data_IF_491875492233
#
_entry.id   IF_491875492233
#
_cell.length_a   1.000
_cell.length_b   1.000
_cell.length_c   1.000
_cell.angle_alpha   90.00
_cell.angle_beta   90.00
_cell.angle_gamma   90.00
#
_symmetry.space_group_name_H-M   'P 1'
#
loop_
_entity.id
_entity.type
_entity.pdbx_description
1 polymer ?
#
# COMPACT_ATOMS: atom_id res chain seq x y z
N UNK A 1 2.50 -11.65 20.02
CA UNK A 1 1.46 -11.83 19.76
C UNK A 1 1.04 -12.87 18.37
N UNK A 2 0.48 -13.91 18.96
CA UNK A 2 0.14 -15.14 18.33
C UNK A 2 -0.14 -14.90 17.18
N UNK A 3 1.08 -16.16 16.20
CA UNK A 3 0.91 -16.19 14.37
C UNK A 3 -0.47 -16.70 14.30
N UNK A 4 -1.38 -17.17 15.20
CA UNK A 4 -3.14 -17.00 14.52
C UNK A 4 -3.66 -15.82 14.09
N UNK A 5 -3.37 -14.92 14.36
CA UNK A 5 -3.91 -13.44 14.39
C UNK A 5 -3.36 -13.39 12.48
N UNK A 6 -2.04 -12.93 12.32
CA UNK A 6 -1.59 -12.79 11.05
C UNK A 6 -2.15 -13.94 10.48
N UNK A 7 -2.20 -14.91 10.02
CA UNK A 7 -2.82 -16.17 9.66
C UNK A 7 -3.87 -16.05 9.22
N UNK A 8 -5.06 -15.61 10.14
CA UNK A 8 -6.29 -15.50 9.52
C UNK A 8 -6.56 -13.93 8.75
N UNK A 9 -5.65 -13.29 8.96
CA UNK A 9 -5.67 -11.89 8.10
C UNK A 9 -5.31 -11.80 6.95
N UNK A 10 -3.96 -12.66 6.74
CA UNK A 10 -3.57 -13.33 5.32
C UNK A 10 -4.16 -14.35 4.59
N UNK A 11 -4.94 -14.77 5.13
CA UNK A 11 -5.87 -15.87 5.02
C UNK A 11 -7.47 -15.29 4.41
N UNK A 12 -7.45 -14.17 4.58
CA UNK A 12 -8.72 -13.47 4.50
C UNK A 12 -8.19 -12.69 3.29
N UNK A 13 -7.40 -11.99 3.19
CA UNK A 13 -6.19 -11.28 2.02
C UNK A 13 -6.58 -12.23 0.71
N UNK A 14 -6.36 -13.95 1.00
CA UNK A 14 -6.46 -14.70 0.33
C UNK A 14 -7.91 -14.28 -0.35
N UNK A 15 -8.81 -14.72 0.54
CA UNK A 15 -10.51 -14.95 0.19
C UNK A 15 -10.84 -13.65 -0.64
N UNK A 16 -10.79 -12.58 -0.23
CA UNK A 16 -10.86 -10.99 -0.66
C UNK A 16 -10.50 -10.92 -2.03
N UNK A 17 -8.80 -11.15 -2.31
CA UNK A 17 -8.40 -11.16 -3.46
C UNK A 17 -9.30 -12.15 -4.52
N UNK A 18 -9.21 -13.29 -4.53
CA UNK A 18 -10.34 -14.50 -5.34
C UNK A 18 -11.57 -13.66 -5.38
N UNK A 19 -12.17 -13.12 -4.37
CA UNK A 19 -13.24 -13.72 -4.40
C UNK A 19 -13.83 -11.91 -5.87
N UNK A 20 -12.92 -10.83 -5.36
CA UNK A 20 -12.85 -9.32 -6.15
C UNK A 20 -12.70 -9.71 -7.29
N UNK A 21 -11.34 -10.54 -7.55
CA UNK A 21 -10.37 -10.77 -8.28
C UNK A 21 -9.53 -9.51 -8.80
N UNK A 22 -8.88 -8.86 -7.42
CA UNK A 22 -7.78 -8.23 -7.45
C UNK A 22 -6.84 -9.03 -7.95
N UNK A 23 -6.09 -8.18 -8.69
CA UNK A 23 -4.92 -8.66 -9.30
C UNK A 23 -3.51 -9.03 -8.56
N UNK A 24 -2.81 -9.59 -8.67
CA UNK A 24 -1.08 -9.81 -8.58
C UNK A 24 -0.99 -8.03 -7.95
N UNK A 25 -1.01 -7.08 -8.53
CA UNK A 25 -0.85 -5.75 -8.23
C UNK A 25 -0.99 -5.19 -7.08
N UNK A 26 -2.30 -5.77 -6.63
CA UNK A 26 -2.85 -5.26 -5.10
C UNK A 26 -3.29 -6.16 -4.42
N UNK A 27 -2.88 -7.90 -4.43
CA UNK A 27 -3.12 -8.76 -4.04
C UNK A 27 -2.23 -9.79 -2.64
N UNK A 28 -1.89 -10.39 -2.49
CA UNK A 28 -1.43 -10.88 -1.09
C UNK A 28 0.13 -10.50 -1.02
N UNK A 29 0.65 -10.52 -2.59
CA UNK A 29 2.44 -10.10 -2.67
C UNK A 29 2.32 -8.39 -2.22
N UNK A 30 1.75 -7.65 -2.38
CA UNK A 30 1.65 -6.24 -1.87
C UNK A 30 1.37 -5.80 -0.63
N UNK A 31 0.39 -6.70 -0.38
CA UNK A 31 -0.20 -6.36 1.90
C UNK A 31 1.57 -7.20 2.20
N UNK A 32 2.12 -8.27 1.83
CA UNK A 32 3.66 -8.42 2.43
C UNK A 32 4.13 -7.00 2.27
N UNK A 33 4.54 -6.65 1.03
CA UNK A 33 5.08 -5.96 1.12
C UNK A 33 4.88 -4.19 1.84
N UNK A 34 3.81 -3.72 1.89
CA UNK A 34 3.32 -2.56 2.91
C UNK A 34 4.04 -3.78 3.99
N UNK A 35 2.95 -4.33 4.55
CA UNK A 35 3.42 -4.36 6.00
C UNK A 35 5.26 -4.93 6.22
N UNK A 36 5.90 -5.05 5.41
CA UNK A 36 7.34 -4.95 5.35
C UNK A 36 7.85 -3.34 5.91
N UNK A 37 7.34 -2.40 4.74
CA UNK A 37 8.09 -1.11 5.39
C UNK A 37 6.89 -0.56 6.69
N UNK A 38 6.00 -0.95 6.60
CA UNK A 38 5.10 -0.40 8.15
C UNK A 38 5.86 -0.93 9.10
N UNK A 39 6.25 -2.05 9.13
CA UNK A 39 7.10 -2.50 10.11
C UNK A 39 8.71 -1.87 10.13
N UNK A 40 9.35 -1.70 9.69
CA UNK A 40 10.38 -0.87 9.28
C UNK A 40 10.06 0.50 9.41
N UNK A 41 9.08 1.39 9.26
CA UNK A 41 8.87 2.51 9.41
C UNK A 41 8.45 2.96 11.16
N UNK A 42 7.82 1.76 11.57
CA UNK A 42 7.14 1.44 13.00
C UNK A 42 8.47 1.70 13.68
N UNK A 43 9.41 0.78 13.56
CA UNK A 43 10.65 0.53 14.29
C UNK A 43 11.65 1.77 14.39
N UNK A 44 11.69 2.47 13.44
CA UNK A 44 12.24 4.17 13.51
C UNK A 44 11.36 4.79 14.43
N UNK A 45 10.42 4.91 14.15
CA UNK A 45 9.67 5.79 14.56
C UNK A 45 9.50 5.70 16.16
N UNK A 46 9.26 4.08 16.64
CA UNK A 46 9.70 3.97 18.05
C UNK A 46 10.49 4.60 19.16
N UNK A 47 11.45 4.89 17.97
CA UNK A 47 12.38 5.67 19.29
C UNK A 47 12.29 6.66 19.50
N UNK A 48 11.54 7.56 18.98
CA UNK A 48 11.03 9.08 18.66
C UNK A 48 9.69 9.39 19.50
N UNK A 49 9.07 8.25 18.90
CA UNK A 49 7.42 8.13 19.61
C UNK A 49 7.35 6.91 20.38
N UNK A 50 7.50 6.73 21.30
CA UNK A 50 7.33 5.20 22.39
C UNK A 50 5.98 5.06 22.79
N UNK A 51 5.06 5.57 22.94
CA UNK A 51 3.51 5.52 22.82
C UNK A 51 3.13 4.94 21.75
N UNK A 52 3.62 5.02 20.52
CA UNK A 52 3.57 4.09 19.28
C UNK A 52 3.31 2.55 19.10
N UNK A 53 4.18 2.26 20.08
CA UNK A 53 3.73 0.53 21.11
C UNK A 53 2.60 0.21 21.16
N UNK A 54 1.70 1.32 21.90
CA UNK A 54 0.41 0.74 21.70
C UNK A 54 -0.64 0.44 20.18
N UNK A 55 -0.01 0.99 19.68
CA UNK A 55 -0.79 1.17 17.96
C UNK A 55 -0.12 0.14 16.87
N UNK A 56 0.84 -0.63 17.23
CA UNK A 56 1.37 -1.86 16.30
C UNK A 56 0.49 -2.45 15.77
N UNK A 57 -0.36 -3.00 16.56
CA UNK A 57 -1.67 -3.71 16.06
C UNK A 57 -2.42 -3.44 14.81
N UNK A 58 -2.90 -2.04 15.10
CA UNK A 58 -3.61 -1.64 14.33
C UNK A 58 -2.90 -0.64 13.09
N UNK A 59 -1.20 -0.72 13.16
CA UNK A 59 -0.23 -0.52 11.91
C UNK A 59 -0.27 -2.00 11.26
N UNK A 60 -0.13 -3.15 12.35
CA UNK A 60 -0.21 -4.02 10.88
C UNK A 60 -1.12 -4.74 10.42
N UNK A 61 -2.27 -4.28 11.47
CA UNK A 61 -3.84 -4.98 10.62
C UNK A 61 -4.48 -4.32 9.30
N UNK A 62 -3.87 -2.59 9.56
CA UNK A 62 -3.85 -2.12 8.34
C UNK A 62 -3.84 -1.89 7.27
N UNK A 63 -2.31 -2.25 7.66
CA UNK A 63 -0.99 -2.23 5.98
C UNK A 63 -1.28 -3.47 5.44
N UNK A 64 -2.06 -4.82 6.01
CA UNK A 64 -2.34 -5.63 5.69
C UNK A 64 -3.98 -5.48 4.61
N UNK A 65 -4.76 -4.59 5.71
CA UNK A 65 -5.67 -5.14 4.80
C UNK A 65 -6.09 -4.11 3.73
N UNK A 66 -5.35 -3.04 3.65
CA UNK A 66 -6.09 -1.68 3.58
C UNK A 66 -6.42 -1.95 1.61
N UNK A 67 -5.71 -2.52 0.64
CA UNK A 67 -5.81 -2.87 -0.18
C UNK A 67 -7.39 -3.65 -0.69
N UNK A 68 -7.83 -4.06 0.28
CA UNK A 68 -9.38 -5.03 0.18
C UNK A 68 -10.16 -4.19 0.03
N UNK A 69 -10.00 -3.07 0.04
CA UNK A 69 -11.07 -2.09 -0.30
C UNK A 69 -11.15 -1.10 -1.24
N UNK A 70 -10.08 -1.05 -1.87
CA UNK A 70 -9.60 -0.32 -3.04
C UNK A 70 -11.03 0.32 -4.31
N UNK A 71 -11.52 0.83 -4.22
CA UNK A 71 -12.33 1.50 -5.47
C UNK A 71 -11.70 1.07 -6.78
N UNK A 72 -10.52 0.28 -7.45
CA UNK A 72 -10.57 0.04 -8.64
C UNK A 72 -11.22 -1.32 -8.57
N UNK A 73 -11.22 -2.43 -7.63
CA UNK A 73 -11.86 -3.66 -7.46
C UNK A 73 -13.08 -4.09 -6.69
N UNK A 74 -13.44 -3.14 -5.49
CA UNK A 74 -14.16 -3.17 -4.76
C UNK A 74 -14.90 -1.79 -3.84
N UNK A 75 -16.73 -2.26 -3.99
CA UNK A 75 -16.84 -0.66 -3.98
C UNK A 75 -16.54 -0.47 -2.56
N UNK A 76 -15.57 0.74 -1.73
CA UNK A 76 -14.94 1.14 -0.71
C UNK A 76 -16.23 0.33 0.56
N UNK A 77 -17.09 0.89 0.85
CA UNK A 77 -18.08 0.72 1.61
C UNK A 77 -18.36 -0.38 1.77
N UNK A 78 -18.59 -1.60 0.92
CA UNK A 78 -18.74 -2.94 1.26
C UNK A 78 -17.29 -3.75 1.41
N UNK A 79 -16.14 -3.35 0.98
CA UNK A 79 -14.93 -3.86 1.29
C UNK A 79 -14.76 -3.30 3.07
N UNK A 80 -14.73 -2.46 3.31
CA UNK A 80 -14.43 -1.54 4.73
C UNK A 80 -15.71 -2.74 5.75
N UNK A 81 -16.97 -3.04 4.87
CA UNK A 81 -18.09 -3.66 5.99
C UNK A 81 -17.66 -5.14 6.11
N UNK A 82 -17.29 -5.93 5.45
CA UNK A 82 -16.37 -7.16 5.11
C UNK A 82 -14.93 -7.37 5.89
N UNK A 83 -14.22 -6.25 6.10
CA UNK A 83 -13.24 -5.92 6.88
C UNK A 83 -13.61 -5.79 7.98
N UNK A 84 -14.61 -4.99 8.47
CA UNK A 84 -15.22 -4.99 9.89
C UNK A 84 -15.97 -6.32 11.08
N UNK A 85 -16.73 -6.56 9.87
CA UNK A 85 -17.25 -8.19 10.15
C UNK A 85 -16.20 -9.10 10.61
N UNK A 86 -15.44 -9.74 9.50
CA UNK A 86 -14.18 -10.11 9.77
C UNK A 86 -13.12 -10.45 11.59
N UNK A 87 -13.11 -8.99 10.85
CA UNK A 87 -12.06 -8.36 12.31
C UNK A 87 -12.84 -8.37 13.80
N UNK A 88 -14.24 -8.06 13.57
CA UNK A 88 -15.18 -8.79 14.65
C UNK A 88 -15.39 -10.37 15.07
N UNK A 89 -15.36 -11.06 14.32
CA UNK A 89 -15.61 -12.71 14.52
C UNK A 89 -14.14 -12.80 14.59
N UNK A 90 -13.19 -12.12 14.56
CA UNK A 90 -11.51 -12.58 15.26
C UNK A 90 -11.81 -12.83 16.74
N UNK A 91 -12.50 -11.92 17.53
CA UNK A 91 -12.42 -11.68 19.21
C UNK A 91 -11.11 -11.07 19.27
N UNK A 92 -10.00 -10.91 18.53
CA UNK A 92 -8.52 -10.54 18.75
C UNK A 92 -8.37 -8.50 18.46
N UNK A 93 -9.46 -7.97 17.80
CA UNK A 93 -9.21 -6.95 17.90
C UNK A 93 -10.45 -6.41 18.29
N UNK A 94 -10.01 -5.20 19.08
CA UNK A 94 -11.23 -4.12 19.95
C UNK A 94 -12.33 -3.53 19.07
N UNK A 95 -13.43 -2.90 19.17
CA UNK A 95 -14.03 -2.37 18.23
C UNK A 95 -13.68 -0.93 17.95
N UNK A 96 -12.81 -0.46 19.10
CA UNK A 96 -12.45 0.83 19.03
C UNK A 96 -10.78 0.62 18.10
N UNK A 97 -10.21 -0.03 18.18
CA UNK A 97 -8.89 -0.70 17.32
C UNK A 97 -9.73 -0.84 15.61
N UNK A 98 -10.84 -1.80 15.20
CA UNK A 98 -11.49 -1.11 14.20
C UNK A 98 -11.83 -0.23 13.88
N UNK A 99 -12.30 0.67 14.41
CA UNK A 99 -13.06 1.95 13.75
C UNK A 99 -11.75 2.37 13.58
N UNK A 100 -10.60 2.74 14.34
CA UNK A 100 -9.70 3.58 14.17
C UNK A 100 -9.13 2.94 12.77
N UNK A 101 -8.83 1.49 12.23
CA UNK A 101 -8.45 0.83 11.25
C UNK A 101 -9.59 1.03 10.35
N UNK A 102 -10.60 1.11 10.09
CA UNK A 102 -11.15 1.47 9.38
C UNK A 102 -11.19 2.99 8.44
N UNK A 103 -11.10 3.70 9.57
CA UNK A 103 -10.43 5.30 9.03
C UNK A 103 -9.02 5.16 8.53
N UNK A 104 -8.15 4.60 8.69
CA UNK A 104 -6.84 4.43 8.25
C UNK A 104 -7.01 4.14 6.80
N UNK A 105 -7.83 2.69 6.55
CA UNK A 105 -7.73 2.37 5.09
C UNK A 105 -8.34 3.04 4.25
N UNK A 106 -9.50 3.87 5.06
CA UNK A 106 -10.88 4.28 4.33
C UNK A 106 -10.63 5.92 4.02
N UNK A 107 -9.16 6.35 4.43
CA UNK A 107 -8.48 7.79 4.27
C UNK A 107 -7.17 7.50 3.29
N UNK A 108 -6.53 6.65 3.65
CA UNK A 108 -5.11 6.80 3.28
C UNK A 108 -4.51 7.05 1.39
N UNK A 109 -5.72 6.64 0.83
CA UNK A 109 -5.22 6.47 -0.42
C UNK A 109 -4.61 7.88 -0.90
N UNK A 110 -3.72 7.92 -1.93
CA UNK A 110 -2.98 8.85 -2.59
C UNK A 110 -4.40 10.31 -2.89
N UNK A 111 -5.17 9.43 -3.94
CA UNK A 111 -6.24 10.50 -4.54
C UNK A 111 -6.96 10.96 -3.60
N UNK A 112 -7.24 10.33 -2.32
CA UNK A 112 -8.11 10.74 -1.16
C UNK A 112 -7.57 11.93 -0.56
N UNK A 113 -5.78 11.88 -0.12
CA UNK A 113 -4.82 13.03 0.08
C UNK A 113 -5.02 14.35 -0.30
N UNK A 114 -4.31 13.86 -1.33
CA UNK A 114 -4.47 14.74 -2.45
C UNK A 114 -5.51 15.69 -2.65
N UNK A 115 -6.66 15.36 -2.46
CA UNK A 115 -8.37 15.96 -2.69
C UNK A 115 -8.59 16.71 -1.16
N UNK A 116 -8.10 15.65 -0.15
CA UNK A 116 -8.74 16.38 0.87
C UNK A 116 -7.99 16.56 2.15
N UNK A 117 -6.87 16.79 1.81
CA UNK A 117 -4.96 16.81 3.00
C UNK A 117 -5.34 15.43 3.51
N UNK A 118 -4.66 15.61 4.59
CA UNK A 118 -4.54 14.15 5.53
C UNK A 118 -5.94 14.52 6.56
N UNK A 119 -6.22 13.26 6.87
CA UNK A 119 -6.96 13.00 8.10
C UNK A 119 -6.71 13.17 9.24
N UNK A 120 -7.89 13.95 10.08
CA UNK A 120 -6.87 14.20 11.76
C UNK A 120 -7.11 12.87 12.51
N UNK A 121 -6.68 11.86 13.07
CA UNK A 121 -6.81 10.83 13.56
C UNK A 121 -5.98 10.89 15.30
N UNK A 122 -5.74 12.23 15.24
CA UNK A 122 -5.64 12.60 17.00
C UNK A 122 -4.29 11.55 17.09
N UNK A 123 -4.39 10.83 18.43
CA UNK A 123 -3.47 9.93 19.05
C UNK A 123 -2.70 9.07 18.16
N UNK A 124 -3.75 8.37 17.22
CA UNK A 124 -3.41 7.34 16.02
C UNK A 124 -2.88 8.25 14.56
N UNK A 125 -2.66 9.24 14.69
CA UNK A 125 -1.99 9.88 13.32
C UNK A 125 -0.93 9.63 13.00
N UNK A 126 0.49 9.49 14.09
CA UNK A 126 1.71 8.64 13.63
C UNK A 126 1.26 7.09 13.21
N UNK A 127 0.35 6.44 13.30
CA UNK A 127 -0.28 5.27 12.81
C UNK A 127 -0.73 5.63 11.47
N UNK A 128 -1.26 6.55 11.18
CA UNK A 128 -1.56 6.42 9.96
C UNK A 128 -0.51 6.66 9.22
N UNK A 129 0.03 7.82 9.36
CA UNK A 129 1.33 7.81 8.33
C UNK A 129 2.54 7.06 8.11
N UNK A 130 2.57 5.91 8.96
CA UNK A 130 3.58 4.97 8.91
C UNK A 130 2.75 3.95 8.08
N UNK A 131 1.30 3.58 7.84
CA UNK A 131 0.72 2.84 7.35
C UNK A 131 0.83 3.49 5.34
N UNK A 132 0.60 4.84 5.54
CA UNK A 132 0.28 5.36 4.10
C UNK A 132 1.66 5.18 3.46
N UNK A 133 2.81 6.03 4.51
CA UNK A 133 4.17 5.84 3.63
C UNK A 133 4.28 4.63 3.24
N UNK A 134 4.31 3.39 3.78
CA UNK A 134 4.56 2.08 3.68
C UNK A 134 3.82 1.99 2.38
N UNK A 135 2.55 1.90 2.02
CA UNK A 135 1.80 1.75 0.77
C UNK A 135 2.69 2.83 -0.06
N UNK A 136 2.61 4.11 -0.14
CA UNK A 136 3.43 5.20 -0.69
C UNK A 136 5.05 4.64 -1.52
N UNK A 137 5.50 4.02 0.15
CA UNK A 137 6.80 3.45 -0.90
C UNK A 137 7.03 2.04 -1.74
N UNK A 138 6.14 1.31 -1.29
CA UNK A 138 5.69 -0.13 -2.62
C UNK A 138 5.29 0.37 -3.80
N UNK A 139 4.68 1.31 -4.53
CA UNK A 139 4.42 2.55 -5.22
C UNK A 139 5.69 2.60 -6.23
N UNK A 140 6.77 2.33 -5.51
CA UNK A 140 8.23 2.07 -6.76
C UNK A 140 8.19 0.61 -6.88
N UNK A 141 7.98 -0.07 -7.24
CA UNK A 141 7.83 -1.02 -7.90
C UNK A 141 7.57 -1.00 -9.23
N UNK A 142 8.05 -0.59 -10.07
CA UNK A 142 7.99 -0.46 -11.84
C UNK A 142 6.67 -1.48 -12.24
N UNK A 143 7.48 -2.67 -11.95
CA UNK A 143 6.78 -3.89 -12.45
C UNK A 143 6.05 -4.05 -12.03
N UNK A 144 5.16 -4.05 -10.88
CA UNK A 144 4.00 -3.84 -10.14
C UNK A 144 3.11 -3.06 -11.17
N UNK A 145 3.52 -1.89 -11.14
CA UNK A 145 3.00 -0.61 -12.00
C UNK A 145 2.84 -1.36 -13.72
N UNK A 146 3.44 -1.83 -14.38
CA UNK A 146 3.01 -2.37 -15.43
C UNK A 146 1.88 -4.10 -15.64
N UNK A 147 2.17 -4.39 -14.32
CA UNK A 147 1.54 -5.39 -14.48
C UNK A 147 -0.11 -4.99 -14.50
N UNK A 148 -0.22 -4.03 -12.91
CA UNK A 148 -1.54 -3.41 -13.29
C UNK A 148 -2.18 -2.90 -14.56
N UNK A 149 -1.64 -2.10 -15.68
CA UNK A 149 -2.16 -1.94 -16.99
C UNK A 149 -2.27 -2.96 -17.44
N UNK A 150 -0.95 -4.06 -17.52
CA UNK A 150 -1.44 -4.67 -18.30
C UNK A 150 -3.41 -5.97 -18.75
N UNK A 151 -2.90 -6.06 -16.63
CA UNK A 151 -4.21 -6.52 -16.48
C UNK A 151 -5.80 -5.53 -16.84
N UNK A 152 -5.24 -4.68 -16.64
CA UNK A 152 -6.33 -3.41 -17.50
C UNK A 152 -6.37 -3.27 -19.20
N UNK A 153 -5.36 -3.32 -19.95
CA UNK A 153 -5.28 -3.20 -20.83
C UNK A 153 -5.26 -4.72 -22.18
N UNK A 154 -5.75 -5.94 -21.27
CA UNK A 154 -5.45 -6.81 -22.50
C UNK A 154 -4.16 -7.51 -22.48
N UNK A 155 -3.61 -7.00 -21.67
CA UNK A 155 -1.81 -7.68 -22.00
C UNK A 155 -1.00 -6.96 -23.16
N UNK A 156 -1.29 -5.25 -23.39
CA UNK A 156 -0.39 -4.50 -24.27
C UNK A 156 0.75 -4.07 -23.31
N UNK A 157 1.83 -4.77 -23.32
CA UNK A 157 3.12 -4.57 -23.07
C UNK A 157 3.59 -2.58 -23.36
N UNK A 158 3.81 -2.27 -24.50
CA UNK A 158 4.39 -1.71 -24.71
C UNK A 158 2.90 -0.31 -24.37
N UNK A 159 1.91 -0.44 -24.28
CA UNK A 159 1.49 0.56 -23.85
C UNK A 159 0.79 0.40 -22.51
N UNK A 160 1.05 -0.75 -21.57
CA UNK A 160 1.63 -0.97 -20.03
C UNK A 160 2.66 -0.19 -19.60
N UNK A 161 3.75 -0.03 -20.21
CA UNK A 161 5.25 0.44 -20.28
C UNK A 161 5.04 2.30 -19.95
N UNK A 162 4.69 2.54 -21.17
CA UNK A 162 4.31 4.10 -21.56
C UNK A 162 3.25 4.80 -20.27
N UNK A 163 2.49 4.30 -20.09
CA UNK A 163 1.21 3.83 -18.60
C UNK A 163 2.09 4.22 -17.07
N UNK A 164 2.83 2.81 -17.39
CA UNK A 164 3.42 3.10 -16.25
C UNK A 164 4.76 4.16 -16.11
N UNK A 165 5.52 4.72 -16.97
CA UNK A 165 6.35 5.54 -16.89
C UNK A 165 5.67 7.16 -16.82
N UNK A 166 4.34 7.31 -17.72
CA UNK A 166 3.49 8.41 -16.97
C UNK A 166 3.01 8.38 -15.58
N UNK A 167 2.99 7.41 -14.91
CA UNK A 167 2.21 7.36 -13.63
C UNK A 167 3.89 7.50 -12.86
N UNK A 168 4.98 7.06 -13.08
CA UNK A 168 5.61 7.42 -11.94
C UNK A 168 6.49 8.76 -12.34
N UNK A 169 6.57 9.17 -12.94
CA UNK A 169 7.05 10.89 -13.04
C UNK A 169 6.11 11.63 -12.93
N UNK A 170 4.46 11.35 -13.41
CA UNK A 170 3.69 12.38 -12.55
C UNK A 170 3.09 12.00 -10.91
N UNK A 171 3.70 11.14 -10.73
CA UNK A 171 2.87 10.78 -9.35
C UNK A 171 4.17 9.87 -8.20
N UNK A 172 4.52 9.27 -8.81
CA UNK A 172 5.41 7.93 -7.70
C UNK A 172 6.79 8.95 -7.10
N UNK A 173 6.91 9.71 -8.03
CA UNK A 173 8.41 10.38 -8.42
C UNK A 173 8.27 12.13 -7.78
N UNK A 174 6.77 12.18 -6.94
CA UNK A 174 6.16 13.10 -6.73
C UNK A 174 6.10 13.12 -5.04
N UNK A 175 5.63 12.19 -5.04
CA UNK A 175 5.99 11.85 -3.53
C UNK A 175 6.21 12.65 -2.29
N UNK A 176 7.60 12.77 -2.35
CA UNK A 176 8.30 13.64 -1.65
C UNK A 176 8.24 14.95 -1.81
N UNK A 177 7.95 16.11 -3.00
CA UNK A 177 7.58 17.34 -3.63
C UNK A 177 6.43 17.67 -3.20
N UNK A 178 5.51 16.13 -3.02
CA UNK A 178 4.09 16.81 -2.83
C UNK A 178 3.59 16.46 -1.52
N UNK A 179 4.92 16.53 -0.25
CA UNK A 179 4.77 16.14 1.09
C UNK A 179 3.95 14.95 1.42
N UNK A 180 3.92 14.09 0.66
CA UNK A 180 3.26 13.23 1.18
C UNK A 180 3.95 11.68 2.18
N UNK A 181 5.42 12.01 2.28
CA UNK A 181 6.58 11.72 3.16
C UNK A 181 7.05 11.96 4.22
N UNK A 182 6.61 11.79 5.63
CA UNK A 182 6.89 13.02 6.39
C UNK A 182 8.08 11.92 7.51
N UNK A 183 8.09 10.76 7.47
CA UNK A 183 9.09 9.84 8.43
C UNK A 183 10.90 9.99 7.65
N UNK A 184 11.45 9.95 8.51
CA UNK A 184 12.67 10.12 8.38
C UNK A 184 13.21 8.95 7.36
N UNK A 185 12.71 7.42 8.03
CA UNK A 185 12.72 6.31 6.99
C UNK A 185 12.53 6.41 5.73
N UNK A 186 11.02 6.77 5.74
CA UNK A 186 10.34 6.93 4.16
C UNK A 186 11.10 8.15 3.36
N UNK A 187 11.52 9.02 3.89
CA UNK A 187 12.75 10.08 3.40
C UNK A 187 13.88 9.23 2.86
N UNK A 188 14.45 8.38 3.29
CA UNK A 188 15.63 7.83 2.90
C UNK A 188 15.88 6.91 2.11
N UNK A 189 14.70 6.05 2.14
CA UNK A 189 13.86 4.97 1.38
C UNK A 189 13.65 5.48 -0.14
N UNK A 190 12.65 6.78 0.09
CA UNK A 190 11.96 7.40 -1.08
C UNK A 190 13.48 7.86 -2.27
N UNK A 191 14.49 7.82 -2.08
CA UNK A 191 15.80 8.46 -2.56
C UNK A 191 16.25 6.76 -3.39
N UNK A 192 16.42 5.57 -2.39
CA UNK A 192 16.88 4.52 -2.80
C UNK A 192 16.11 3.64 -4.07
N UNK A 193 14.49 3.84 -3.36
CA UNK A 193 13.92 3.33 -4.51
C UNK A 193 13.87 3.80 -5.49
N UNK A 194 13.69 5.19 -5.68
CA UNK A 194 13.68 6.28 -6.75
C UNK A 194 14.54 6.03 -8.39
N UNK A 195 16.19 5.44 -7.44
CA UNK A 195 17.15 4.87 -8.24
C UNK A 195 16.52 3.31 -8.77
N UNK A 196 16.78 2.42 -7.71
CA UNK A 196 16.22 1.26 -8.30
C UNK A 196 14.88 1.01 -8.93
N UNK A 197 13.62 1.84 -9.61
CA UNK A 197 12.92 2.22 -10.53
C UNK A 197 13.63 2.64 -11.22
N UNK A 198 13.97 3.69 -11.53
CA UNK A 198 14.67 4.61 -12.88
C UNK A 198 15.66 3.64 -13.37
N UNK A 199 16.03 2.49 -12.61
CA UNK A 199 16.76 1.21 -13.05
C UNK A 199 16.14 0.32 -14.14
N UNK A 200 14.87 -0.15 -13.68
CA UNK A 200 14.15 -1.14 -13.83
C UNK A 200 13.44 -0.32 -14.90
N UNK A 201 12.86 0.91 -14.98
CA UNK A 201 12.23 1.04 -16.37
C UNK A 201 13.41 1.29 -17.47
N UNK A 202 14.68 1.55 -17.41
CA UNK A 202 15.81 1.66 -18.46
C UNK A 202 15.87 0.26 -18.69
N UNK A 203 16.25 -0.58 -18.06
CA UNK A 203 15.58 -2.13 -18.45
C UNK A 203 15.30 -2.06 -19.34
N UNK A 204 13.63 -2.24 -18.97
CA UNK A 204 12.31 -2.70 -19.18
C UNK A 204 12.48 -1.82 -20.89
N UNK A 205 13.02 -0.77 -21.34
CA UNK A 205 13.34 0.42 -22.26
C UNK A 205 14.28 -0.28 -23.26
N UNK A 206 15.17 -0.70 -22.83
CA UNK A 206 16.30 -1.44 -23.95
C UNK A 206 15.39 -3.01 -23.85
N UNK A 207 15.16 -3.60 -23.63
CA UNK A 207 13.93 -4.98 -23.97
C UNK A 207 12.79 -4.77 -24.73
N UNK A 208 12.49 -3.40 -24.72
CA UNK A 208 11.54 -2.69 -25.86
C UNK A 208 12.16 -2.65 -27.03
N UNK A 209 13.09 -1.96 -26.81
CA UNK A 209 13.57 -0.81 -28.43
C UNK A 209 14.33 -2.04 -28.55
N UNK A 210 14.85 -2.66 -28.24
CA UNK A 210 15.58 -4.68 -28.82
C UNK A 210 15.00 -5.47 -29.31
N UNK A 211 13.90 -5.13 -29.83
CA UNK A 211 12.51 -6.22 -30.49
C UNK A 211 12.86 -5.80 -32.11
N UNK A 212 13.77 -5.37 -32.30
CA UNK A 212 13.58 -5.65 -33.72
C UNK A 212 14.84 -6.72 -34.30
N UNK A 213 15.36 -7.27 -33.09
CA UNK A 213 15.65 -8.88 -33.22
C UNK A 213 14.55 -10.00 -32.98
N UNK A 214 14.36 -10.45 -34.57
CA UNK A 214 13.74 -11.56 -34.96
C UNK A 214 11.83 -11.26 -35.15
#
# INVERSE_FOLDING_TARGET
MTSSLFSKIFHFVLLMTQKYNIDESHGLSHSMNVLHFAHNIYNDELKKIPYIKSHEKIICVSSILHDMCDKKYVNQDTGINEISVFLGDTHKVSPEEITVIKHIIGTMSYSTVKKNGFPNLHEYQPAYHIVREADLLTAYDFDRCMIYNMNRQNGNIETAFDNACDLFENRVFKHRTDGLLLTDYALKQDYLLKQIAQNRMSVWKNILNNRNMH
#
